data_IF_887821815386
#
_entry.id   IF_887821815386
#
_cell.length_a   1.000
_cell.length_b   1.000
_cell.length_c   1.000
_cell.angle_alpha   90.00
_cell.angle_beta   90.00
_cell.angle_gamma   90.00
#
_symmetry.space_group_name_H-M   'P 1'
#
loop_
_entity.id
_entity.type
_entity.pdbx_description
1 polymer ?
#
# COMPACT_ATOMS: atom_id res chain seq x y z
N UNK A 1 -5.84 0.23 10.27
CA UNK A 1 -4.69 1.07 9.48
C UNK A 1 -3.46 1.42 10.37
N UNK A 2 -3.73 1.62 11.61
CA UNK A 2 -2.27 2.03 12.28
C UNK A 2 -1.86 0.07 12.90
N UNK A 3 -3.36 -0.21 13.06
CA UNK A 3 -3.15 -1.88 13.78
C UNK A 3 -2.38 -2.77 12.82
N UNK A 4 -2.37 -2.32 11.63
CA UNK A 4 -2.79 -3.39 10.04
C UNK A 4 -1.04 -2.93 10.36
N UNK A 5 -0.72 -2.16 10.13
CA UNK A 5 0.86 -1.48 9.75
C UNK A 5 1.83 -2.22 11.14
N UNK A 6 1.33 -2.10 12.29
CA UNK A 6 2.28 -2.31 13.41
C UNK A 6 2.16 -4.00 13.56
N UNK A 7 1.50 -4.60 12.83
CA UNK A 7 1.35 -6.33 12.50
C UNK A 7 2.04 -6.72 11.32
N UNK A 8 1.84 -5.88 10.31
CA UNK A 8 2.77 -5.57 9.27
C UNK A 8 4.49 -5.65 9.18
N UNK A 9 4.76 -4.47 10.32
CA UNK A 9 5.91 -4.31 10.32
C UNK A 9 6.70 -4.40 11.76
N UNK A 10 5.83 -5.67 12.36
CA UNK A 10 6.58 -5.64 13.68
C UNK A 10 7.50 -6.58 13.96
N UNK A 11 8.98 -6.66 14.08
CA UNK A 11 9.57 -6.01 15.71
C UNK A 11 9.72 -4.61 15.10
N UNK A 12 9.97 -4.39 14.36
CA UNK A 12 10.95 -3.59 13.48
C UNK A 12 10.17 -1.93 13.31
N UNK A 13 9.02 -2.01 13.35
CA UNK A 13 8.54 -0.46 13.34
C UNK A 13 7.13 -0.78 14.08
N UNK A 14 7.12 0.60 14.98
CA UNK A 14 6.36 1.14 15.48
C UNK A 14 5.60 2.21 15.01
N UNK A 15 3.97 2.39 14.42
CA UNK A 15 3.33 2.87 14.02
C UNK A 15 2.32 3.91 15.40
N UNK A 16 2.62 3.53 16.53
CA UNK A 16 1.39 4.09 17.35
C UNK A 16 1.00 5.26 17.50
N UNK A 17 2.54 6.10 17.08
CA UNK A 17 1.96 7.69 17.32
C UNK A 17 1.68 8.01 15.62
N UNK A 18 1.53 7.06 15.06
CA UNK A 18 1.45 8.15 13.65
C UNK A 18 -0.02 8.70 13.45
N UNK A 19 0.10 10.18 12.54
CA UNK A 19 -1.22 10.90 12.66
C UNK A 19 -2.26 10.89 11.50
N UNK A 20 -3.29 11.52 11.74
CA UNK A 20 -4.02 11.40 11.02
C UNK A 20 -4.09 11.99 9.74
N UNK A 21 -3.00 13.10 9.78
CA UNK A 21 -2.92 13.75 8.16
C UNK A 21 -1.78 12.69 7.48
N UNK A 22 -1.20 11.59 7.83
CA UNK A 22 -0.40 10.25 7.61
C UNK A 22 -0.93 9.77 6.73
N UNK A 23 -2.22 9.67 7.21
CA UNK A 23 -2.86 8.87 6.14
C UNK A 23 -4.26 9.72 5.11
N UNK A 24 -4.62 9.16 3.91
CA UNK A 24 -5.39 9.56 3.09
C UNK A 24 -6.04 8.44 2.69
N UNK A 25 -7.43 9.01 2.24
CA UNK A 25 -8.71 7.37 1.24
C UNK A 25 -8.08 8.41 -0.25
N UNK A 26 -7.81 7.21 -1.05
CA UNK A 26 -7.51 7.66 -1.82
C UNK A 26 -9.22 7.15 -2.91
N UNK A 27 -9.14 8.45 -3.91
CA UNK A 27 -10.55 8.15 -4.51
C UNK A 27 -10.98 7.25 -5.24
N UNK A 28 -9.60 6.92 -6.26
CA UNK A 28 -9.69 6.36 -7.48
C UNK A 28 -9.01 4.53 -7.72
N UNK A 29 -9.22 3.64 -7.27
CA UNK A 29 -8.86 2.46 -7.43
C UNK A 29 -7.66 2.58 -8.70
N UNK A 30 -8.38 2.99 -9.86
CA UNK A 30 -7.13 3.22 -11.33
C UNK A 30 -6.42 3.44 -10.78
N UNK A 31 -6.22 5.17 -10.21
CA UNK A 31 -5.17 5.69 -9.76
C UNK A 31 -4.06 4.96 -9.17
N UNK A 32 -4.31 4.53 -7.98
CA UNK A 32 -3.66 3.55 -7.13
C UNK A 32 -3.09 2.35 -7.97
N UNK A 33 -3.82 1.52 -8.44
CA UNK A 33 -3.51 0.65 -9.74
C UNK A 33 -2.17 0.87 -10.45
N UNK A 34 -2.31 1.96 -11.10
CA UNK A 34 -1.63 2.78 -12.50
C UNK A 34 -0.15 2.80 -11.63
N UNK A 35 0.08 3.94 -9.59
CA UNK A 35 0.56 3.86 -9.57
C UNK A 35 1.46 2.84 -8.99
N UNK A 36 1.07 1.72 -8.07
CA UNK A 36 1.46 0.64 -8.08
C UNK A 36 2.29 -0.13 -9.23
N UNK A 37 1.60 -0.28 -10.68
CA UNK A 37 2.23 -0.69 -11.93
C UNK A 37 3.08 0.25 -12.10
N UNK A 38 3.30 1.07 -11.91
CA UNK A 38 4.61 1.90 -12.38
C UNK A 38 5.68 1.87 -11.47
N UNK A 39 5.69 2.08 -10.04
CA UNK A 39 6.35 1.77 -9.36
C UNK A 39 6.90 0.25 -9.57
N UNK A 40 6.20 -1.23 -9.34
CA UNK A 40 6.68 -2.44 -9.44
C UNK A 40 7.44 -2.17 -11.15
N UNK A 41 6.75 -2.02 -12.07
CA UNK A 41 7.68 -1.78 -13.30
C UNK A 41 8.90 -1.27 -13.37
N UNK A 42 8.95 -0.46 -12.54
CA UNK A 42 10.30 0.59 -12.16
C UNK A 42 11.71 -0.60 -11.38
N UNK A 43 10.73 -1.50 -10.67
CA UNK A 43 12.43 -2.14 -10.17
C UNK A 43 12.11 -3.38 -10.53
N UNK A 44 11.20 -4.07 -10.98
CA UNK A 44 10.86 -5.66 -11.34
C UNK A 44 10.92 -5.44 -12.97
N UNK A 45 11.05 -4.41 -13.61
CA UNK A 45 11.63 -4.79 -15.57
C UNK A 45 10.29 -5.75 -16.04
N UNK A 46 10.86 -6.15 -17.00
CA UNK A 46 10.32 -7.03 -18.11
C UNK A 46 9.04 -8.05 -17.11
N UNK A 47 9.81 -8.74 -15.99
CA UNK A 47 9.21 -9.70 -15.13
C UNK A 47 8.17 -9.54 -14.85
N UNK A 48 7.63 -7.88 -14.81
CA UNK A 48 6.38 -7.36 -14.11
C UNK A 48 5.30 -7.82 -14.92
N UNK A 49 5.81 -7.90 -16.30
CA UNK A 49 4.84 -8.05 -17.21
C UNK A 49 3.67 -9.21 -17.05
N UNK A 50 4.49 -10.20 -16.84
CA UNK A 50 3.90 -11.98 -16.16
C UNK A 50 3.16 -11.75 -14.75
N UNK A 51 4.13 -11.13 -14.21
CA UNK A 51 3.85 -11.11 -12.46
C UNK A 51 2.64 -9.78 -12.22
N UNK A 52 1.94 -8.95 -13.07
CA UNK A 52 1.07 -7.64 -12.99
C UNK A 52 -0.25 -8.46 -12.78
N UNK A 53 -0.36 -9.51 -13.70
CA UNK A 53 -2.08 -10.20 -13.70
C UNK A 53 -2.28 -11.29 -12.24
N UNK A 54 -1.36 -12.01 -12.17
CA UNK A 54 -1.59 -12.32 -11.27
C UNK A 54 -1.47 -12.25 -9.63
N UNK A 55 -0.38 -10.69 -9.81
CA UNK A 55 -1.17 -9.76 -8.57
C UNK A 55 -2.00 -9.20 -8.12
N UNK A 56 -2.64 -8.84 -9.38
CA UNK A 56 -3.89 -8.43 -9.30
C UNK A 56 -4.91 -9.07 -8.88
N UNK A 57 -5.19 -10.37 -9.78
CA UNK A 57 -6.19 -11.17 -9.65
C UNK A 57 -6.00 -11.57 -8.22
N UNK A 58 -5.17 -12.12 -7.48
CA UNK A 58 -4.81 -12.56 -6.02
C UNK A 58 -5.11 -11.55 -5.29
N UNK A 59 -5.58 -10.55 -5.52
CA UNK A 59 -5.26 -9.21 -4.78
C UNK A 59 -7.29 -9.22 -4.55
N UNK A 60 -7.53 -9.58 -6.19
CA UNK A 60 -9.06 -9.02 -6.23
C UNK A 60 -10.07 -10.21 -5.64
N UNK A 61 -9.78 -11.36 -5.76
CA UNK A 61 -9.87 -12.26 -5.01
C UNK A 61 -9.87 -13.07 -3.87
N UNK A 62 -9.25 -12.39 -3.19
CA UNK A 62 -9.26 -12.17 -1.58
C UNK A 62 -9.62 -11.21 -0.94
N UNK A 63 -10.09 -9.94 -1.32
CA UNK A 63 -10.53 -8.52 -0.59
C UNK A 63 -11.95 -8.11 -1.49
N UNK A 64 -11.87 -8.59 -2.96
CA UNK A 64 -13.07 -8.19 -4.06
C UNK A 64 -12.99 -6.42 -4.04
N UNK A 65 -11.54 -6.03 -5.04
CA UNK A 65 -11.27 -4.85 -5.29
C UNK A 65 -12.46 -3.95 -5.38
N UNK A 66 -13.11 -3.96 -5.92
CA UNK A 66 -14.31 -3.45 -6.56
C UNK A 66 -15.16 -2.84 -5.59
N UNK A 67 -15.22 -3.10 -4.41
CA UNK A 67 -15.94 -2.72 -2.75
C UNK A 67 -15.14 -2.85 -1.85
N UNK A 68 -13.68 -2.34 -1.99
CA UNK A 68 -12.99 -1.29 -1.02
C UNK A 68 -13.01 -0.22 -0.91
N UNK A 69 -12.68 0.57 0.59
CA UNK A 69 -12.46 1.76 0.59
C UNK A 69 -10.61 1.39 0.75
N UNK A 70 -10.16 2.48 -0.25
CA UNK A 70 -9.06 2.59 -0.31
C UNK A 70 -8.36 3.47 0.27
N UNK A 71 -7.02 3.79 1.56
CA UNK A 71 -6.01 4.46 1.99
C UNK A 71 -4.71 3.80 1.65
N UNK A 72 -3.86 4.99 1.89
CA UNK A 72 -2.95 5.59 1.57
C UNK A 72 -2.07 5.94 2.92
N UNK A 73 -0.71 5.35 3.35
CA UNK A 73 -0.06 5.53 4.54
C UNK A 73 1.17 6.33 3.81
N UNK A 74 0.95 7.79 4.35
CA UNK A 74 2.46 8.57 3.44
C UNK A 74 3.04 9.55 4.57
N UNK A 75 3.79 9.16 5.47
CA UNK A 75 4.56 9.62 6.55
C UNK A 75 5.28 10.93 6.04
N UNK A 76 5.35 12.00 7.63
CA UNK A 76 6.18 12.91 7.48
C UNK A 76 7.78 12.74 7.03
N UNK A 77 8.30 13.33 6.69
CA UNK A 77 9.98 12.75 6.29
C UNK A 77 10.58 13.01 7.51
N UNK A 78 10.20 13.37 8.61
CA UNK A 78 10.63 13.49 9.63
C UNK A 78 10.33 11.81 11.07
N UNK A 79 9.09 11.47 9.91
CA UNK A 79 8.08 10.37 10.92
C UNK A 79 8.58 8.94 9.81
N UNK A 80 9.70 9.21 8.82
CA UNK A 80 9.24 7.76 7.81
C UNK A 80 10.35 6.80 8.21
N UNK A 81 9.64 5.59 8.79
CA UNK A 81 10.46 4.42 9.56
C UNK A 81 10.82 3.89 8.11
N UNK A 82 10.40 4.26 6.51
CA UNK A 82 11.32 3.52 5.62
C UNK A 82 12.46 4.77 4.87
N UNK A 83 12.40 5.50 5.50
CA UNK A 83 13.59 6.86 5.44
C UNK A 83 14.87 6.33 5.58
N UNK A 84 15.54 5.08 5.24
CA UNK A 84 16.45 4.45 4.67
C UNK A 84 17.37 5.34 3.35
N UNK A 85 18.15 5.75 3.10
CA UNK A 85 18.85 6.96 2.14
C UNK A 85 19.19 5.82 1.18
N UNK A 86 18.33 6.19 0.23
CA UNK A 86 18.79 5.80 -1.44
C UNK A 86 17.04 5.61 -2.05
N UNK A 87 15.98 5.42 -1.44
CA UNK A 87 14.80 4.81 -1.80
C UNK A 87 14.30 5.75 -3.11
N UNK A 88 14.04 5.60 -4.29
CA UNK A 88 13.44 6.24 -5.40
C UNK A 88 11.87 6.12 -4.90
N UNK A 89 11.43 5.56 -4.15
CA UNK A 89 9.57 5.60 -3.83
C UNK A 89 9.63 4.98 -2.93
N UNK A 90 8.58 4.87 -2.37
CA UNK A 90 7.84 3.66 -1.53
C UNK A 90 6.17 4.35 -1.41
N UNK A 91 5.60 3.01 -1.23
CA UNK A 91 3.96 2.84 -0.92
C UNK A 91 3.62 1.79 -0.04
N UNK A 92 2.47 2.64 0.62
CA UNK A 92 1.72 1.49 1.60
C UNK A 92 0.15 1.91 1.21
N UNK A 93 -0.43 0.85 0.51
CA UNK A 93 -1.86 1.04 0.66
C UNK A 93 -2.80 -0.15 1.03
N UNK A 94 -3.55 0.32 2.06
CA UNK A 94 -4.68 -0.63 2.66
C UNK A 94 -5.47 -0.72 1.55
N UNK A 95 -6.32 -1.68 1.27
CA UNK A 95 -7.79 -2.15 0.69
C UNK A 95 -8.34 -2.75 1.75
N UNK A 96 -9.43 -2.06 2.17
CA UNK A 96 -10.04 -2.36 3.03
C UNK A 96 -11.79 -2.77 2.98
N UNK A 97 -12.21 -4.11 3.07
CA UNK A 97 -13.28 -4.05 2.64
C UNK A 97 -14.35 -4.24 3.64
N UNK A 98 -15.06 -3.49 3.92
CA UNK A 98 -15.86 -3.52 5.15
C UNK A 98 -16.88 -4.63 5.35
N UNK A 99 -17.74 -5.32 4.10
CA UNK A 99 -18.62 -6.00 4.12
C UNK A 99 -17.75 -7.82 5.01
N UNK A 100 -16.30 -7.79 4.55
CA UNK A 100 -15.89 -9.06 4.22
C UNK A 100 -14.84 -8.78 6.11
N UNK A 101 -14.71 -7.00 6.61
CA UNK A 101 -13.73 -7.02 7.80
C UNK A 101 -12.48 -7.35 7.68
N UNK A 102 -12.10 -7.15 6.21
CA UNK A 102 -11.01 -7.24 6.04
C UNK A 102 -10.42 -6.20 5.08
#
# INVERSE_FOLDING_TARGET
>A
LIATLNESFRPDYDFSTARSHEFSREPSLIWVVNAVNCSLFSAVREDFKALKPQLWNAVDEEICLAECDIYSYNPDLDSDPFGEDGSLWSFNYFFYNKRLKR
#
